data_IF_163671791529
#
_entry.id   IF_163671791529
#
_cell.length_a   1.000
_cell.length_b   1.000
_cell.length_c   1.000
_cell.angle_alpha   90.00
_cell.angle_beta   90.00
_cell.angle_gamma   90.00
#
_symmetry.space_group_name_H-M   'P 1'
#
loop_
_entity.id
_entity.type
_entity.pdbx_description
1 polymer ?
#
# COMPACT_ATOMS: atom_id res chain seq x y z
N UNK A 1 -25.40 3.13 -50.33
CA UNK A 1 -24.63 1.84 -49.68
C UNK A 1 -24.87 1.99 -48.38
N UNK A 2 -25.45 0.95 -48.21
CA UNK A 2 -26.07 0.19 -46.73
C UNK A 2 -24.94 0.23 -45.48
N UNK A 3 -25.45 1.13 -44.88
CA UNK A 3 -24.73 0.76 -43.30
C UNK A 3 -25.42 0.12 -42.49
N UNK A 4 -25.07 -1.48 -42.59
CA UNK A 4 -25.85 -2.05 -41.10
C UNK A 4 -24.87 -1.72 -39.88
N UNK A 5 -25.01 -1.67 -38.49
CA UNK A 5 -24.22 -1.72 -37.79
C UNK A 5 -25.40 -1.48 -36.03
N UNK A 6 -26.43 -2.86 -35.98
CA UNK A 6 -26.83 -1.97 -34.77
C UNK A 6 -27.03 -4.04 -34.09
N UNK A 7 -26.25 -4.89 -34.02
CA UNK A 7 -26.08 -6.12 -33.48
C UNK A 7 -24.95 -5.96 -32.72
N UNK A 8 -24.14 -5.19 -32.25
CA UNK A 8 -22.86 -5.89 -30.89
C UNK A 8 -23.32 -5.74 -29.30
N UNK A 9 -24.10 -4.01 -29.39
CA UNK A 9 -23.82 -3.63 -28.08
C UNK A 9 -25.57 -4.86 -26.95
N UNK A 10 -26.35 -5.36 -28.07
CA UNK A 10 -27.46 -6.29 -27.00
C UNK A 10 -26.38 -7.55 -26.92
N UNK A 11 -25.33 -7.78 -27.70
CA UNK A 11 -24.59 -9.32 -27.44
C UNK A 11 -23.97 -9.33 -26.09
N UNK A 12 -22.98 -8.17 -26.26
CA UNK A 12 -22.05 -7.43 -25.03
C UNK A 12 -23.35 -7.43 -23.84
N UNK A 13 -24.39 -6.84 -23.38
CA UNK A 13 -25.16 -6.86 -22.41
C UNK A 13 -25.87 -7.82 -21.68
N UNK A 14 -26.23 -9.13 -22.67
CA UNK A 14 -26.59 -10.27 -22.38
C UNK A 14 -25.56 -11.22 -22.02
N UNK A 15 -24.13 -10.76 -22.30
CA UNK A 15 -23.12 -11.74 -21.70
C UNK A 15 -22.73 -11.04 -20.33
N UNK A 16 -22.86 -10.45 -19.73
CA UNK A 16 -22.66 -9.43 -18.84
C UNK A 16 -23.73 -9.55 -17.82
N UNK A 17 -25.13 -10.01 -17.63
CA UNK A 17 -26.01 -10.21 -17.25
C UNK A 17 -26.13 -11.81 -17.00
N UNK A 18 -25.70 -12.63 -18.02
CA UNK A 18 -25.34 -14.08 -17.59
C UNK A 18 -24.40 -14.11 -16.13
N UNK A 19 -23.01 -13.41 -16.67
CA UNK A 19 -21.87 -13.21 -15.79
C UNK A 19 -22.58 -13.01 -14.08
N UNK A 20 -23.06 -11.78 -13.87
CA UNK A 20 -23.97 -11.59 -12.93
C UNK A 20 -24.85 -12.32 -11.84
N UNK A 21 -25.84 -12.63 -13.03
CA UNK A 21 -26.65 -13.96 -12.69
C UNK A 21 -25.61 -15.12 -12.26
N UNK A 22 -24.93 -15.74 -12.44
CA UNK A 22 -23.71 -16.74 -12.38
C UNK A 22 -23.58 -16.71 -10.82
N UNK A 23 -22.55 -15.37 -10.60
CA UNK A 23 -21.92 -14.84 -9.51
C UNK A 23 -22.99 -15.16 -8.80
N UNK A 24 -24.61 -14.47 -8.94
CA UNK A 24 -25.22 -14.61 -7.38
C UNK A 24 -25.89 -15.72 -7.31
N UNK A 25 -25.90 -16.81 -7.83
CA UNK A 25 -26.27 -17.97 -7.87
C UNK A 25 -25.42 -19.18 -7.12
N UNK A 26 -23.93 -18.72 -7.16
CA UNK A 26 -22.78 -19.23 -6.72
C UNK A 26 -22.57 -18.81 -5.09
N UNK A 27 -23.13 -17.27 -4.62
CA UNK A 27 -23.48 -16.65 -3.61
C UNK A 27 -24.42 -16.84 -2.79
N UNK A 28 -25.58 -17.55 -3.06
CA UNK A 28 -26.69 -18.22 -2.55
C UNK A 28 -26.21 -19.55 -1.94
N UNK A 29 -25.38 -20.23 -2.83
CA UNK A 29 -25.23 -21.76 -2.75
C UNK A 29 -24.09 -21.67 -1.62
N UNK A 30 -23.54 -20.63 -1.16
CA UNK A 30 -22.58 -20.76 0.09
C UNK A 30 -23.51 -20.71 1.41
N UNK A 31 -24.64 -20.15 1.48
CA UNK A 31 -25.47 -19.55 2.27
C UNK A 31 -26.04 -21.25 2.70
N UNK A 32 -26.17 -22.16 1.69
CA UNK A 32 -27.27 -23.18 2.32
C UNK A 32 -25.91 -24.33 3.05
N UNK A 33 -24.86 -24.39 2.44
CA UNK A 33 -23.95 -25.34 2.79
C UNK A 33 -23.44 -25.93 4.06
N UNK A 34 -23.51 -24.63 4.67
CA UNK A 34 -22.78 -24.08 6.38
C UNK A 34 -24.32 -25.18 7.62
N UNK A 35 -25.33 -25.60 6.61
CA UNK A 35 -26.16 -26.64 7.30
C UNK A 35 -26.15 -28.07 7.33
N UNK A 36 -25.22 -28.68 6.47
CA UNK A 36 -25.49 -30.08 6.34
C UNK A 36 -23.96 -30.45 6.56
N UNK A 37 -23.07 -30.38 6.88
CA UNK A 37 -21.86 -30.84 7.49
C UNK A 37 -21.82 -30.95 8.83
N UNK A 38 -22.51 -32.07 9.20
CA UNK A 38 -22.66 -33.10 10.62
C UNK A 38 -22.84 -34.56 10.39
N UNK A 39 -21.86 -34.86 9.79
CA UNK A 39 -22.12 -36.39 9.23
C UNK A 39 -20.94 -37.01 8.33
N UNK A 40 -20.33 -38.03 9.04
CA UNK A 40 -19.31 -38.72 8.16
C UNK A 40 -17.88 -38.44 7.48
N UNK A 41 -16.95 -39.35 8.42
CA UNK A 41 -15.83 -39.99 7.69
C UNK A 41 -15.71 -40.43 6.76
N UNK A 42 -15.38 -40.37 5.43
CA UNK A 42 -14.61 -41.28 4.13
C UNK A 42 -14.19 -40.79 3.30
N UNK A 43 -12.70 -40.89 3.02
CA UNK A 43 -11.70 -40.76 2.01
C UNK A 43 -12.39 -41.29 0.80
N UNK A 44 -12.60 -39.89 -0.21
CA UNK A 44 -12.61 -40.13 -1.83
C UNK A 44 -11.52 -38.89 -2.19
N UNK A 45 -10.76 -38.82 -2.32
CA UNK A 45 -9.78 -38.00 -3.60
C UNK A 45 -10.64 -37.75 -4.02
N UNK A 46 -11.45 -36.69 -4.87
CA UNK A 46 -11.82 -36.44 -5.95
C UNK A 46 -10.62 -35.21 -6.11
N UNK A 47 -9.72 -35.75 -7.15
CA UNK A 47 -8.95 -34.53 -8.01
C UNK A 47 -9.61 -33.65 -8.52
N UNK A 48 -10.47 -32.65 -8.22
CA UNK A 48 -11.20 -31.46 -9.01
C UNK A 48 -9.45 -30.88 -9.21
N UNK A 49 -10.12 -30.84 -11.13
CA UNK A 49 -9.10 -30.27 -11.75
C UNK A 49 -8.81 -28.43 -11.00
N UNK A 50 -7.31 -28.07 -10.83
CA UNK A 50 -7.26 -26.55 -10.34
C UNK A 50 -7.39 -25.95 -11.73
N UNK A 51 -8.86 -25.49 -11.72
CA UNK A 51 -8.84 -24.16 -12.93
C UNK A 51 -8.61 -22.87 -12.13
N UNK A 52 -7.34 -22.53 -12.67
CA UNK A 52 -6.54 -21.38 -12.36
C UNK A 52 -6.77 -20.28 -13.17
N UNK A 53 -7.67 -19.57 -12.51
CA UNK A 53 -7.91 -18.32 -13.22
C UNK A 53 -7.06 -17.60 -12.72
N UNK A 54 -6.00 -17.24 -14.10
CA UNK A 54 -5.09 -15.55 -13.54
C UNK A 54 -6.02 -14.51 -14.03
N UNK A 55 -6.12 -13.45 -13.07
CA UNK A 55 -6.78 -12.13 -13.84
C UNK A 55 -5.53 -11.66 -12.94
N UNK A 56 -4.77 -11.09 -14.36
CA UNK A 56 -3.88 -9.97 -14.69
C UNK A 56 -4.89 -8.35 -14.53
N UNK A 57 -4.83 -8.43 -13.67
CA UNK A 57 -5.35 -6.46 -13.11
C UNK A 57 -3.72 -5.79 -13.63
N UNK A 58 -3.25 -5.28 -14.59
CA UNK A 58 -2.37 -4.63 -14.97
C UNK A 58 -3.05 -2.64 -14.70
N UNK A 59 -3.07 -2.35 -13.75
CA UNK A 59 -3.19 -0.91 -13.32
C UNK A 59 -2.58 0.20 -14.31
N UNK A 60 -3.25 0.54 -15.35
CA UNK A 60 -2.63 1.64 -16.55
C UNK A 60 -3.38 2.63 -15.72
N UNK A 61 -1.99 3.71 -15.23
CA UNK A 61 -2.11 4.73 -14.74
C UNK A 61 -1.58 5.93 -16.20
N UNK A 62 -1.12 5.48 -16.94
CA UNK A 62 -0.54 6.10 -18.19
C UNK A 62 -1.04 6.93 -18.46
N UNK A 63 -2.71 7.18 -18.45
CA UNK A 63 -3.82 8.31 -19.27
C UNK A 63 -3.78 9.46 -18.44
N UNK A 64 -3.80 9.21 -17.27
CA UNK A 64 -3.94 9.79 -16.09
C UNK A 64 -2.80 10.88 -15.76
N UNK A 65 -1.44 9.91 -15.44
CA UNK A 65 -0.27 10.36 -14.78
C UNK A 65 0.38 11.12 -16.44
N UNK A 66 0.10 12.38 -17.01
CA UNK A 66 -0.01 12.59 -18.14
C UNK A 66 1.61 13.27 -18.67
N UNK A 67 1.86 12.51 -19.73
CA UNK A 67 3.37 12.15 -19.86
C UNK A 67 4.90 12.85 -19.79
N UNK A 68 4.88 13.11 -18.43
CA UNK A 68 6.09 13.59 -18.08
C UNK A 68 6.53 12.54 -16.94
N UNK A 69 7.14 11.85 -16.52
CA UNK A 69 8.27 11.19 -15.70
C UNK A 69 7.23 11.43 -14.41
N UNK A 70 5.84 11.25 -13.70
CA UNK A 70 4.98 11.84 -12.90
C UNK A 70 5.25 10.47 -11.71
N UNK A 71 6.03 10.81 -11.06
CA UNK A 71 6.16 9.41 -9.55
C UNK A 71 5.16 9.98 -8.69
N UNK A 72 4.54 8.66 -8.03
CA UNK A 72 3.88 8.20 -6.91
C UNK A 72 4.58 8.58 -5.86
N UNK A 73 4.83 9.02 -4.67
CA UNK A 73 5.50 9.44 -3.24
C UNK A 73 5.57 8.56 -2.45
N UNK A 74 4.01 7.90 -1.94
CA UNK A 74 3.59 6.97 -1.45
C UNK A 74 2.67 7.18 -1.50
N UNK A 75 1.58 5.79 -0.91
CA UNK A 75 0.17 5.67 -1.04
C UNK A 75 -0.27 4.74 0.11
N UNK A 76 -1.53 5.34 0.28
CA UNK A 76 -2.22 4.50 1.72
C UNK A 76 -3.29 3.58 1.20
N UNK A 77 -3.55 2.69 1.51
CA UNK A 77 -5.00 1.79 1.58
C UNK A 77 -5.76 2.16 2.62
N UNK A 78 -7.38 2.62 2.10
CA UNK A 78 -7.78 2.70 3.07
C UNK A 78 -9.20 1.40 3.12
N UNK A 79 -9.65 1.44 4.56
CA UNK A 79 -10.12 0.05 4.93
C UNK A 79 -11.77 -0.12 4.23
N UNK A 80 -12.03 0.69 3.67
CA UNK A 80 -13.21 0.63 2.44
C UNK A 80 -12.35 0.40 1.10
N UNK A 81 -11.27 -0.43 0.64
CA UNK A 81 -10.78 -0.43 -0.29
C UNK A 81 -10.16 0.57 -1.32
N UNK A 82 -10.60 1.67 -0.98
CA UNK A 82 -9.99 2.98 -1.81
C UNK A 82 -8.41 2.58 -1.59
N UNK A 83 -7.39 3.34 -2.37
CA UNK A 83 -6.55 3.77 -2.66
C UNK A 83 -6.13 4.93 -2.03
N UNK A 84 -5.01 5.76 -1.75
CA UNK A 84 -4.64 7.38 -1.70
C UNK A 84 -3.79 7.75 -1.92
N UNK A 85 -3.08 8.21 -2.90
CA UNK A 85 -2.08 8.44 -3.40
C UNK A 85 -1.15 10.03 -3.42
N UNK A 86 -0.38 9.54 -2.84
CA UNK A 86 0.57 11.06 -3.11
C UNK A 86 0.86 12.19 -4.42
N UNK A 87 0.69 12.99 -5.42
CA UNK A 87 1.51 12.96 -6.42
C UNK A 87 2.10 14.08 -6.12
N UNK A 88 3.12 14.66 -5.15
CA UNK A 88 4.13 15.69 -5.10
C UNK A 88 4.56 16.71 -6.37
N UNK A 89 4.47 15.97 -7.68
CA UNK A 89 4.45 17.40 -9.01
C UNK A 89 3.36 17.96 -9.43
N UNK A 90 2.39 17.59 -8.90
CA UNK A 90 0.88 18.10 -9.01
C UNK A 90 0.17 18.37 -7.82
N UNK A 91 0.91 18.49 -6.84
CA UNK A 91 -0.05 18.73 -5.84
C UNK A 91 -0.72 18.44 -5.53
N UNK A 92 -0.93 17.49 -5.24
CA UNK A 92 -2.40 16.64 -5.07
C UNK A 92 -2.56 15.51 -4.64
N UNK A 93 -3.64 15.16 -3.96
CA UNK A 93 -3.60 13.64 -3.07
C UNK A 93 -4.61 13.22 -4.25
N UNK A 94 -4.69 12.08 -4.92
CA UNK A 94 -5.21 10.95 -5.80
C UNK A 94 -5.90 10.05 -5.17
N UNK A 95 -7.27 9.90 -5.33
CA UNK A 95 -8.35 8.75 -4.60
C UNK A 95 -8.77 7.51 -5.71
N UNK A 96 -8.13 6.51 -5.78
CA UNK A 96 -8.50 5.48 -6.53
C UNK A 96 -9.25 3.80 -6.00
N UNK A 97 -9.68 3.38 -6.60
CA UNK A 97 -10.34 1.88 -6.47
C UNK A 97 -8.78 1.20 -6.70
N UNK A 98 -9.08 0.06 -5.95
CA UNK A 98 -8.40 -0.95 -6.05
C UNK A 98 -8.04 -1.62 -7.51
N UNK A 99 -8.64 -1.32 -8.46
CA UNK A 99 -8.47 -1.40 -9.88
C UNK A 99 -7.91 -0.77 -10.42
N UNK A 100 -7.41 0.51 -10.16
CA UNK A 100 -6.78 1.85 -10.51
C UNK A 100 -7.55 2.37 -10.89
N UNK A 101 -8.73 2.77 -10.83
CA UNK A 101 -9.92 3.59 -11.75
C UNK A 101 -10.00 5.17 -10.43
N UNK A 102 -9.73 6.23 -11.32
CA UNK A 102 -9.74 7.13 -10.21
C UNK A 102 -11.69 7.21 -9.85
N UNK A 103 -11.35 7.60 -8.29
CA UNK A 103 -13.12 7.84 -7.93
C UNK A 103 -12.39 9.43 -7.70
N UNK A 104 -11.72 9.89 -7.38
CA UNK A 104 -11.51 11.76 -7.06
C UNK A 104 -10.09 12.17 -7.11
N UNK A 105 -9.88 13.37 -6.42
CA UNK A 105 -8.21 14.07 -5.85
C UNK A 105 -9.00 15.45 -4.92
N UNK A 106 -7.99 15.49 -4.50
CA UNK A 106 -7.70 16.59 -3.38
C UNK A 106 -6.69 18.01 -3.80
N UNK A 107 -6.58 18.74 -4.19
CA UNK A 107 -5.54 19.64 -4.29
C UNK A 107 -4.98 19.78 -3.07
N UNK A 108 -3.63 19.66 -2.51
CA UNK A 108 -2.97 19.90 -1.61
C UNK A 108 -1.96 21.20 -1.76
N UNK A 109 -2.07 22.44 -0.81
CA UNK A 109 -0.94 23.78 -0.48
C UNK A 109 0.38 22.94 0.12
N UNK A 110 0.68 22.23 -0.90
CA UNK A 110 1.99 21.75 -0.95
C UNK A 110 2.82 20.75 -1.93
N UNK A 111 3.84 20.21 -1.19
CA UNK A 111 4.54 18.99 -1.88
C UNK A 111 3.93 17.81 -1.03
N UNK A 112 3.19 17.00 -1.41
CA UNK A 112 3.04 15.65 -0.59
C UNK A 112 3.75 14.49 -0.50
N UNK A 113 4.60 14.46 0.27
CA UNK A 113 5.43 13.32 0.40
C UNK A 113 4.85 11.76 0.50
N UNK A 114 4.56 12.09 1.75
CA UNK A 114 3.77 10.46 2.59
C UNK A 114 2.70 10.73 3.11
N UNK A 115 1.45 9.81 3.09
CA UNK A 115 0.68 9.89 3.65
C UNK A 115 -0.17 8.17 4.02
N UNK A 116 -0.45 8.61 5.19
CA UNK A 116 -1.21 7.23 6.15
C UNK A 116 -2.89 7.50 6.54
N UNK A 117 -3.29 6.11 6.69
CA UNK A 117 -5.01 6.31 7.12
C UNK A 117 -4.94 6.83 8.77
N UNK A 118 -5.49 7.34 9.08
CA UNK A 118 -6.07 8.14 10.44
C UNK A 118 -6.90 7.24 10.43
N UNK A 119 -8.31 7.33 10.04
CA UNK A 119 -9.27 6.33 10.03
C UNK A 119 -10.06 5.90 8.77
N UNK A 120 -11.38 5.27 8.92
CA UNK A 120 -12.21 5.09 7.40
C UNK A 120 -12.08 6.42 6.42
N UNK A 121 -12.12 7.72 6.89
CA UNK A 121 -12.53 9.07 6.03
C UNK A 121 -11.13 10.26 6.23
N UNK A 122 -10.49 9.77 6.79
CA UNK A 122 -9.24 10.44 7.12
C UNK A 122 -7.81 10.21 6.88
N UNK A 123 -7.24 10.99 6.32
CA UNK A 123 -5.44 10.56 5.88
C UNK A 123 -4.88 11.86 6.13
N UNK A 124 -3.67 11.14 6.73
CA UNK A 124 -2.64 12.36 7.12
C UNK A 124 -1.40 12.51 6.42
N UNK A 125 -1.13 13.50 6.09
CA UNK A 125 -0.11 13.73 4.79
C UNK A 125 1.06 14.74 4.98
N UNK A 126 2.47 14.25 5.09
CA UNK A 126 3.21 15.18 5.22
C UNK A 126 3.87 15.92 3.70
N UNK A 127 3.84 17.25 4.12
CA UNK A 127 4.42 18.60 3.08
C UNK A 127 5.86 18.71 2.86
N UNK A 128 6.71 18.80 2.30
CA UNK A 128 7.95 18.78 1.70
C UNK A 128 8.15 20.05 2.21
N UNK A 129 7.70 21.42 1.67
CA UNK A 129 8.09 22.40 1.09
C UNK A 129 7.72 23.65 2.67
N UNK A 130 6.55 22.88 3.42
CA UNK A 130 5.81 23.25 5.12
C UNK A 130 6.66 22.84 5.79
N UNK A 131 7.10 21.08 5.63
CA UNK A 131 7.54 20.67 7.50
C UNK A 131 6.57 20.68 8.24
N UNK A 132 5.08 19.85 7.59
CA UNK A 132 4.23 20.00 8.30
C UNK A 132 3.34 18.97 8.29
N UNK A 133 2.42 18.37 8.60
CA UNK A 133 1.17 17.61 8.60
C UNK A 133 -0.01 18.05 8.36
N UNK A 134 -0.87 17.70 7.02
CA UNK A 134 -1.93 18.47 7.13
C UNK A 134 -2.90 16.66 7.00
N UNK A 135 -3.94 16.99 7.46
CA UNK A 135 -5.28 16.03 7.84
C UNK A 135 -6.40 16.26 6.48
N UNK A 136 -6.77 15.22 5.96
CA UNK A 136 -7.83 15.48 4.93
C UNK A 136 -8.66 14.39 5.32
N UNK A 137 -10.45 15.48 5.51
CA UNK A 137 -11.90 14.64 5.08
C UNK A 137 -11.29 13.60 3.28
N UNK A 138 -11.18 12.45 3.51
CA UNK A 138 -10.87 12.00 1.59
C UNK A 138 -12.53 12.42 1.24
N UNK A 139 -13.61 11.83 2.32
CA UNK A 139 -15.01 12.34 1.52
C UNK A 139 -15.48 13.35 1.02
N UNK A 140 -15.53 14.34 2.04
CA UNK A 140 -15.50 15.87 1.92
C UNK A 140 -14.72 16.52 0.73
N UNK A 141 -13.67 15.95 0.96
CA UNK A 141 -12.42 16.65 0.26
C UNK A 141 -11.71 17.80 1.15
N UNK A 142 -12.13 17.89 2.72
CA UNK A 142 -11.89 18.89 3.38
C UNK A 142 -10.70 18.84 4.10
N UNK A 143 -9.55 19.95 3.69
CA UNK A 143 -8.56 20.10 5.12
C UNK A 143 -9.21 20.47 6.21
N UNK A 144 -8.92 19.48 7.04
CA UNK A 144 -9.31 18.91 8.50
C UNK A 144 -8.40 20.13 9.16
N UNK A 145 -6.90 20.31 9.70
CA UNK A 145 -5.68 20.89 9.84
C UNK A 145 -4.45 20.45 9.46
N UNK A 146 -3.63 21.21 10.27
CA UNK A 146 -2.44 21.50 10.32
C UNK A 146 -1.34 21.20 10.78
N UNK A 147 -0.35 20.42 11.39
CA UNK A 147 0.44 19.94 12.71
C UNK A 147 1.74 20.31 12.30
N UNK A 148 2.44 20.96 12.65
CA UNK A 148 3.89 21.39 12.44
C UNK A 148 4.80 20.94 13.70
N UNK A 149 4.79 19.58 13.67
CA UNK A 149 6.04 19.01 14.72
C UNK A 149 7.63 19.98 15.29
N UNK A 150 8.27 19.66 15.94
CA UNK A 150 9.51 20.75 16.18
C UNK A 150 10.44 19.73 15.15
N UNK A 151 11.06 20.13 14.61
CA UNK A 151 12.74 19.60 13.64
C UNK A 151 11.96 18.68 12.94
N UNK A 152 10.64 18.94 12.00
CA UNK A 152 10.16 17.86 11.31
C UNK A 152 11.31 18.14 10.05
N UNK A 153 11.75 16.82 9.83
CA UNK A 153 12.73 16.74 8.20
C UNK A 153 11.74 16.76 7.13
N UNK A 154 12.58 17.64 5.76
CA UNK A 154 11.61 17.43 4.50
C UNK A 154 10.90 16.72 3.89
N UNK A 155 11.24 15.27 3.96
CA UNK A 155 10.81 13.49 3.28
C UNK A 155 10.14 12.65 4.32
N UNK A 156 9.99 13.23 5.46
CA UNK A 156 9.35 12.84 6.74
C UNK A 156 8.16 11.82 6.11
N UNK A 157 8.90 10.39 6.67
CA UNK A 157 7.49 9.23 6.25
C UNK A 157 6.31 9.20 7.42
N UNK A 158 5.55 9.33 7.28
CA UNK A 158 4.18 9.15 8.24
C UNK A 158 3.57 7.81 8.03
N UNK A 159 2.92 7.24 9.80
CA UNK A 159 2.56 6.26 9.76
C UNK A 159 1.34 6.22 11.22
N UNK A 160 0.60 5.50 11.54
CA UNK A 160 -0.19 5.39 12.69
C UNK A 160 0.15 4.25 14.00
N UNK A 161 0.21 4.12 14.59
CA UNK A 161 0.43 3.35 16.02
C UNK A 161 -0.58 3.85 16.98
N UNK A 162 -1.36 2.88 17.90
CA UNK A 162 -1.93 3.33 18.63
C UNK A 162 -2.63 4.70 18.58
N UNK A 163 -3.79 4.70 17.76
CA UNK A 163 -4.56 5.38 17.38
C UNK A 163 -3.80 7.47 17.33
N UNK A 164 -2.45 6.89 17.31
CA UNK A 164 -1.28 8.15 17.51
C UNK A 164 -0.61 8.59 16.10
N UNK A 165 -0.50 9.69 15.48
CA UNK A 165 0.99 9.62 14.86
C UNK A 165 1.91 9.42 14.91
N UNK A 166 2.71 8.85 13.99
CA UNK A 166 4.58 9.16 14.20
C UNK A 166 4.96 9.68 12.82
N UNK A 167 5.77 10.48 12.99
CA UNK A 167 6.56 11.34 11.82
C UNK A 167 7.97 11.45 12.24
N UNK A 168 8.76 10.82 11.00
CA UNK A 168 10.48 11.31 11.29
C UNK A 168 10.49 12.82 11.40
N UNK A 169 11.55 12.79 12.37
CA UNK A 169 12.77 14.22 12.26
C UNK A 169 13.93 13.83 11.41
N UNK A 170 14.39 14.97 11.88
CA UNK A 170 15.94 14.60 11.31
C UNK A 170 16.81 13.58 12.40
N UNK A 171 16.34 13.84 13.20
CA UNK A 171 17.14 12.38 14.11
C UNK A 171 16.27 12.16 15.16
N UNK A 172 14.89 11.85 14.89
CA UNK A 172 14.17 11.13 16.23
C UNK A 172 12.56 10.96 15.61
N UNK A 173 11.76 10.30 16.13
CA UNK A 173 10.24 10.28 15.57
C UNK A 173 9.62 11.04 16.85
N UNK A 174 8.74 11.62 16.24
CA UNK A 174 7.78 12.41 16.74
C UNK A 174 6.51 11.13 16.94
N UNK A 175 5.59 11.43 18.16
CA UNK A 175 4.58 9.90 18.32
C UNK A 175 3.53 12.22 18.69
N UNK A 176 2.47 11.77 17.89
CA UNK A 176 1.72 12.78 17.60
C UNK A 176 0.50 12.66 18.22
N UNK A 177 -0.25 13.18 18.97
CA UNK A 177 -2.01 13.10 19.49
C UNK A 177 -2.69 13.66 18.28
N UNK A 178 -2.77 12.95 17.71
CA UNK A 178 -3.70 13.44 16.05
C UNK A 178 -5.00 14.41 16.20
N UNK A 179 -5.25 14.43 17.59
CA UNK A 179 -6.72 15.21 17.92
C UNK A 179 -6.53 16.54 18.23
N UNK A 180 -5.34 17.01 19.34
CA UNK A 180 -4.64 17.85 19.63
C UNK A 180 -3.81 18.29 19.02
N UNK A 181 -2.78 17.60 18.02
CA UNK A 181 -1.95 18.07 17.26
C UNK A 181 -0.88 18.24 18.39
N UNK A 182 -0.44 17.29 19.20
CA UNK A 182 0.33 17.93 20.23
C UNK A 182 1.49 16.52 20.07
N UNK A 183 2.70 17.08 20.11
CA UNK A 183 3.93 15.98 20.43
C UNK A 183 3.87 15.38 21.86
N UNK A 184 3.26 14.52 21.51
CA UNK A 184 3.46 13.08 23.46
C UNK A 184 4.35 12.88 23.41
N UNK A 185 5.62 12.16 23.03
CA UNK A 185 6.64 11.69 22.71
C UNK A 185 7.55 12.04 22.18
N UNK A 186 8.80 12.41 22.04
CA UNK A 186 9.81 12.14 21.60
C UNK A 186 10.99 11.05 21.47
N UNK A 187 11.17 10.23 20.55
CA UNK A 187 12.27 8.96 20.62
C UNK A 187 13.22 9.29 19.81
N UNK A 188 14.68 9.27 20.88
CA UNK A 188 15.79 9.98 19.59
C UNK A 188 16.41 8.58 18.84
N UNK A 189 17.00 8.77 17.83
CA UNK A 189 17.29 7.61 16.19
C UNK A 189 18.77 8.07 16.18
N UNK A 190 19.29 7.18 15.66
CA UNK A 190 20.77 7.50 14.98
C UNK A 190 21.07 7.07 13.90
N UNK A 191 19.63 7.69 13.13
CA UNK A 191 19.46 8.16 11.60
C UNK A 191 18.56 9.16 11.23
N UNK A 192 18.19 9.18 10.10
CA UNK A 192 17.21 9.84 9.67
C UNK A 192 15.93 9.06 8.96
N UNK A 193 14.79 9.25 10.09
CA UNK A 193 13.46 8.17 9.75
C UNK A 193 12.76 8.66 8.47
N UNK A 194 12.88 7.63 7.17
CA UNK A 194 12.49 8.17 6.06
C UNK A 194 11.06 7.19 5.94
N UNK A 195 10.98 5.84 5.50
CA UNK A 195 9.92 5.32 5.53
C UNK A 195 9.34 4.50 6.56
N UNK A 196 8.11 4.86 7.32
CA UNK A 196 7.77 4.66 8.48
C UNK A 196 6.74 3.43 8.41
N UNK A 197 6.77 2.63 9.22
CA UNK A 197 5.28 1.84 9.20
C UNK A 197 5.03 1.07 10.89
N UNK A 198 3.81 1.65 11.21
CA UNK A 198 3.58 1.06 12.63
C UNK A 198 2.79 -0.62 12.59
N UNK A 199 3.17 -1.24 13.57
CA UNK A 199 2.55 -2.50 13.79
C UNK A 199 2.46 -3.13 15.27
N UNK A 200 1.82 -3.50 16.29
CA UNK A 200 1.81 -3.91 17.17
C UNK A 200 2.50 -3.57 18.26
N UNK A 201 2.45 -2.29 18.28
CA UNK A 201 3.52 -1.66 19.41
C UNK A 201 5.02 -1.59 18.90
N UNK A 202 5.35 -1.52 17.48
CA UNK A 202 6.52 -1.24 17.06
C UNK A 202 6.26 -0.24 15.77
N UNK A 203 7.33 0.33 15.62
CA UNK A 203 7.73 1.37 14.55
C UNK A 203 8.87 1.14 13.64
N UNK A 204 8.61 0.39 12.57
CA UNK A 204 10.01 -0.13 11.62
C UNK A 204 10.40 1.13 10.50
N UNK A 205 11.93 1.68 10.44
CA UNK A 205 11.63 2.89 9.94
C UNK A 205 12.98 2.78 9.01
N UNK A 206 13.34 2.49 7.71
CA UNK A 206 14.23 3.21 7.16
C UNK A 206 15.32 4.49 7.19
N UNK A 207 16.32 4.65 7.47
CA UNK A 207 17.54 5.38 6.79
C UNK A 207 16.72 6.52 5.69
N UNK A 208 16.93 7.59 5.29
CA UNK A 208 17.12 8.57 4.59
C UNK A 208 18.15 8.10 3.48
N UNK A 209 19.48 7.96 4.04
CA UNK A 209 20.96 7.61 3.58
C UNK A 209 20.35 6.19 2.50
N UNK A 210 19.93 5.97 1.26
CA UNK A 210 19.74 4.83 0.43
C UNK A 210 21.07 3.73 0.73
N UNK A 211 22.18 4.43 1.29
CA UNK A 211 23.57 3.67 1.11
C UNK A 211 23.26 2.92 2.15
N UNK A 212 22.22 2.71 3.36
CA UNK A 212 22.72 2.04 4.51
C UNK A 212 21.77 0.69 4.62
N UNK A 213 22.43 -0.02 4.71
CA UNK A 213 21.46 -1.84 4.58
C UNK A 213 20.80 -2.02 5.81
N UNK A 214 20.40 -1.11 6.55
CA UNK A 214 20.06 -1.31 7.93
C UNK A 214 18.38 -1.14 8.33
N UNK A 215 17.52 -2.30 8.40
CA UNK A 215 16.20 -1.50 8.97
C UNK A 215 16.45 -1.58 10.43
N UNK A 216 15.52 -0.48 10.88
CA UNK A 216 15.60 -0.06 12.03
C UNK A 216 14.32 -0.55 12.62
N UNK A 217 13.61 -0.51 13.80
CA UNK A 217 12.76 -0.75 14.42
C UNK A 217 12.81 0.26 16.19
N UNK A 218 11.50 0.73 16.41
CA UNK A 218 11.63 0.77 17.74
C UNK A 218 10.90 0.14 18.24
N UNK A 219 10.63 -0.30 20.15
CA UNK A 219 9.61 -1.73 20.55
C UNK A 219 8.97 -1.07 21.55
N UNK A 220 7.92 -0.78 21.84
CA UNK A 220 7.33 0.02 22.93
C UNK A 220 7.33 -1.18 24.10
N UNK A 221 7.74 -2.51 23.82
CA UNK A 221 7.58 -3.50 24.42
C UNK A 221 8.43 -3.80 25.59
N UNK A 222 10.02 -3.53 25.07
CA UNK A 222 10.81 -3.64 25.96
C UNK A 222 11.90 -1.94 25.55
N UNK A 223 10.66 -0.99 25.63
CA UNK A 223 11.14 0.34 25.18
C UNK A 223 13.28 0.56 24.53
N UNK A 224 13.30 -0.19 23.43
CA UNK A 224 14.50 -0.11 22.98
C UNK A 224 14.27 -0.03 20.80
N UNK A 225 15.85 0.51 20.75
CA UNK A 225 16.03 0.40 19.40
C UNK A 225 16.54 -0.87 18.85
N UNK A 226 16.08 -1.52 17.76
CA UNK A 226 16.89 -2.66 17.04
C UNK A 226 17.39 -1.88 15.56
N UNK A 227 18.02 -3.39 15.46
CA UNK A 227 18.61 -3.24 14.05
C UNK A 227 18.61 -3.93 13.57
N UNK A 228 18.09 -4.56 12.21
CA UNK A 228 18.86 -5.83 11.13
C UNK A 228 19.45 -5.29 9.64
N UNK A 229 20.24 -5.91 9.61
CA UNK A 229 21.14 -5.52 8.01
C UNK A 229 20.25 -6.18 7.22
N UNK A 230 19.78 -5.82 6.53
CA UNK A 230 19.62 -6.51 4.75
C UNK A 230 20.34 -6.97 3.83
N UNK A 231 20.32 -7.52 2.98
CA UNK A 231 20.61 -7.98 1.80
C UNK A 231 21.66 -6.66 1.10
N UNK A 232 20.66 -5.63 0.71
CA UNK A 232 20.44 -4.42 0.08
C UNK A 232 19.68 -2.84 0.88
N UNK A 233 19.61 -2.16 0.56
CA UNK A 233 19.29 -0.74 1.67
C UNK A 233 17.95 -0.45 1.24
N UNK A 234 16.86 -0.84 2.43
CA UNK A 234 15.55 -0.81 2.23
C UNK A 234 15.15 0.46 1.71
N UNK A 235 13.98 -0.02 0.51
CA UNK A 235 13.42 1.56 0.09
C UNK A 235 12.23 1.50 0.21
N UNK A 236 11.40 0.67 0.42
CA UNK A 236 10.40 0.49 0.38
C UNK A 236 9.71 -0.63 1.99
N UNK A 237 8.50 -0.38 2.42
CA UNK A 237 8.23 -1.55 3.43
C UNK A 237 6.57 -1.56 3.46
N UNK A 238 5.77 -2.39 3.69
CA UNK A 238 4.29 -2.81 4.28
C UNK A 238 4.35 -4.08 5.13
N UNK A 239 3.33 -3.89 5.78
CA UNK A 239 2.88 -4.80 6.57
C UNK A 239 1.44 -5.26 6.78
N UNK A 240 2.01 -6.85 6.25
CA UNK A 240 0.29 -7.54 5.82
C UNK A 240 -0.82 -7.65 7.65
N UNK A 241 -1.56 -7.77 6.79
CA UNK A 241 -2.55 -8.02 8.18
C UNK A 241 -2.40 -9.09 9.39
N UNK A 242 -1.49 -10.08 9.13
CA UNK A 242 -1.05 -11.14 9.71
C UNK A 242 0.46 -10.64 10.84
N UNK A 243 0.63 -9.35 10.59
CA UNK A 243 1.81 -8.64 11.02
C UNK A 243 3.28 -8.82 10.28
N UNK A 244 3.14 -10.07 9.47
CA UNK A 244 4.23 -10.20 8.15
C UNK A 244 5.06 -8.91 7.72
N UNK A 245 6.00 -7.69 7.73
CA UNK A 245 6.79 -7.31 7.25
C UNK A 245 7.55 -7.53 6.19
N UNK A 246 7.09 -6.98 5.13
CA UNK A 246 7.65 -6.85 3.65
C UNK A 246 8.37 -6.07 3.49
N UNK A 247 9.96 -5.91 2.72
CA UNK A 247 10.86 -4.73 2.63
C UNK A 247 11.26 -5.05 1.37
N UNK A 248 11.27 -3.83 0.41
CA UNK A 248 11.53 -3.77 -0.98
C UNK A 248 12.86 -3.30 -0.43
N UNK A 249 14.28 -3.70 -1.32
CA UNK A 249 15.03 -3.32 -1.50
C UNK A 249 15.62 -2.57 -2.63
N UNK A 250 16.81 -1.38 -2.57
CA UNK A 250 17.24 -0.71 -3.85
C UNK A 250 17.40 -1.75 -5.50
N UNK A 251 17.94 -2.82 -4.59
CA UNK A 251 18.22 -3.60 -5.77
C UNK A 251 17.10 -4.71 -6.05
N UNK A 252 16.11 -4.09 -6.04
CA UNK A 252 15.04 -5.06 -6.44
C UNK A 252 14.12 -6.35 -5.75
N UNK A 253 14.98 -6.71 -4.74
CA UNK A 253 14.78 -7.61 -3.62
C UNK A 253 13.65 -7.54 -2.75
N UNK A 254 12.94 -8.88 -2.22
CA UNK A 254 11.92 -8.29 -1.33
C UNK A 254 12.34 -9.59 -0.29
N UNK A 255 12.43 -8.77 0.76
CA UNK A 255 12.67 -9.65 2.09
C UNK A 255 11.43 -9.95 2.82
N UNK A 256 10.68 -11.02 3.26
CA UNK A 256 10.02 -11.06 4.23
C UNK A 256 10.83 -11.19 5.72
N UNK A 257 9.90 -9.95 6.64
CA UNK A 257 10.72 -10.32 8.12
C UNK A 257 9.89 -10.63 9.12
N UNK A 258 10.46 -11.36 9.90
CA UNK A 258 9.34 -12.12 10.39
C UNK A 258 9.24 -11.28 11.52
N UNK A 259 8.01 -11.82 12.18
CA UNK A 259 6.96 -10.92 13.31
C UNK A 259 8.17 -10.59 15.26
N UNK A 260 9.41 -11.14 15.43
CA UNK A 260 10.32 -10.67 15.66
C UNK A 260 11.17 -9.86 15.53
N UNK A 261 10.77 -9.38 13.88
CA UNK A 261 12.37 -8.57 13.51
C UNK A 261 13.37 -9.29 13.63
N UNK A 262 13.51 -10.08 13.62
CA UNK A 262 15.29 -10.99 13.67
C UNK A 262 15.86 -11.75 12.44
N UNK A 263 14.77 -11.78 11.57
CA UNK A 263 14.81 -12.84 11.01
C UNK A 263 14.39 -12.08 9.23
N UNK A 264 15.15 -12.91 8.12
CA UNK A 264 14.22 -12.15 7.21
C UNK A 264 14.76 -13.70 6.25
N UNK A 265 13.70 -13.51 5.13
CA UNK A 265 14.12 -14.32 3.60
C UNK A 265 13.30 -13.63 2.77
N UNK A 266 14.36 -14.20 1.63
CA UNK A 266 13.82 -13.56 0.45
C UNK A 266 12.92 -14.27 -0.18
N UNK A 267 12.00 -13.10 -0.71
CA UNK A 267 11.24 -13.82 -1.37
C UNK A 267 11.54 -13.80 -2.57
N UNK A 268 11.10 -15.23 -3.84
CA UNK A 268 11.63 -15.12 -5.22
C UNK A 268 11.06 -14.58 -5.57
N UNK A 269 11.72 -13.24 -5.83
CA UNK A 269 10.75 -12.61 -6.89
C UNK A 269 11.17 -13.38 -8.70
N UNK A 270 9.87 -12.60 -9.37
CA UNK A 270 9.64 -14.03 -10.58
C UNK A 270 10.06 -12.36 -11.57
N UNK A 271 11.91 -12.71 -12.02
CA UNK A 271 12.53 -12.41 -13.01
C UNK A 271 11.89 -11.49 -13.97
N UNK A 272 11.77 -9.91 -13.48
CA UNK A 272 11.75 -8.87 -14.58
C UNK A 272 12.35 -7.72 -13.89
N UNK A 273 13.31 -7.01 -14.78
CA UNK A 273 14.23 -6.31 -14.32
C UNK A 273 13.50 -4.93 -13.25
N UNK A 274 13.46 -4.66 -11.88
CA UNK A 274 13.22 -3.93 -11.32
C UNK A 274 13.49 -2.26 -11.06
N UNK A 275 14.00 -1.95 -12.19
CA UNK A 275 14.38 -0.51 -12.71
C UNK A 275 13.25 0.01 -13.31
N UNK A 276 12.02 0.07 -13.15
CA UNK A 276 11.09 1.05 -13.29
C UNK A 276 10.29 2.27 -12.23
N UNK A 277 10.22 3.44 -12.25
CA UNK A 277 10.52 4.15 -11.25
C UNK A 277 9.05 3.72 -10.48
N UNK A 278 8.64 2.81 -10.16
CA UNK A 278 7.24 2.47 -10.04
C UNK A 278 7.30 1.58 -8.69
N UNK A 279 6.17 1.70 -7.70
CA UNK A 279 5.96 1.46 -6.63
C UNK A 279 5.53 -0.22 -6.85
N UNK A 280 5.81 -1.01 -6.12
CA UNK A 280 5.37 -2.89 -5.64
C UNK A 280 4.60 -2.76 -4.67
N UNK A 281 3.37 -3.45 -4.51
CA UNK A 281 2.64 -3.84 -4.03
C UNK A 281 2.66 -5.37 -4.29
N UNK A 282 2.71 -6.05 -3.05
CA UNK A 282 2.02 -7.74 -3.29
C UNK A 282 1.68 -8.29 -2.29
N UNK A 283 0.28 -8.33 -2.75
CA UNK A 283 -0.23 -9.56 -1.98
C UNK A 283 -0.79 -10.91 -2.40
N UNK A 284 -0.08 -11.77 -1.84
CA UNK A 284 -0.29 -13.11 -2.04
C UNK A 284 0.08 -13.57 -3.28
N UNK A 285 1.45 -14.95 -3.14
CA UNK A 285 2.02 -15.60 -3.66
C UNK A 285 0.86 -16.79 -4.83
N UNK A 286 1.07 -16.68 -5.89
CA UNK A 286 1.65 -18.16 -6.90
C UNK A 286 2.16 -17.46 -8.22
N UNK A 287 2.66 -18.07 -9.11
CA UNK A 287 3.58 -18.66 -10.16
C UNK A 287 2.75 -17.73 -11.36
N UNK A 288 3.16 -17.27 -12.48
CA UNK A 288 3.83 -18.22 -13.68
C UNK A 288 4.12 -17.18 -14.92
N UNK A 289 5.34 -17.37 -15.40
CA UNK A 289 6.06 -16.83 -16.92
C UNK A 289 5.23 -15.81 -17.80
N UNK A 290 6.40 -15.23 -18.45
CA UNK A 290 7.01 -14.18 -19.06
C UNK A 290 6.18 -13.76 -20.68
N UNK A 291 5.90 -12.65 -20.87
CA UNK A 291 6.22 -11.92 -22.60
C UNK A 291 7.05 -10.28 -22.13
N UNK A 292 8.04 -10.29 -22.71
CA UNK A 292 8.60 -9.11 -23.51
C UNK A 292 7.50 -7.69 -23.67
N UNK A 293 7.03 -6.79 -22.87
CA UNK A 293 7.94 -5.42 -24.20
C UNK A 293 8.02 -4.37 -22.84
N UNK A 294 8.14 -2.97 -23.48
CA UNK A 294 8.14 -1.86 -22.59
C UNK A 294 7.50 -1.25 -21.92
N UNK A 295 6.40 -1.17 -20.74
CA UNK A 295 5.96 -0.56 -20.25
C UNK A 295 5.94 -0.47 -18.44
N UNK A 296 5.66 0.60 -18.05
CA UNK A 296 5.86 0.20 -16.63
C UNK A 296 4.50 -0.40 -16.28
N UNK A 297 4.58 -1.07 -14.89
CA UNK A 297 3.97 -2.43 -14.47
C UNK A 297 3.97 -2.63 -13.03
N UNK A 298 3.09 -1.46 -12.63
CA UNK A 298 3.01 -1.51 -10.93
C UNK A 298 2.26 -2.78 -10.65
N UNK A 299 2.61 -3.96 -10.10
CA UNK A 299 2.09 -5.04 -9.56
C UNK A 299 1.11 -4.72 -8.17
N UNK A 300 -0.02 -4.78 -8.19
CA UNK A 300 -0.85 -5.23 -6.88
C UNK A 300 -1.69 -6.06 -6.67
N UNK A 301 -1.19 -7.10 -6.35
CA UNK A 301 -1.89 -8.63 -6.21
C UNK A 301 -2.40 -8.00 -5.01
N UNK A 302 -3.95 -8.42 -4.93
CA UNK A 302 -4.70 -8.81 -4.03
C UNK A 302 -5.32 -10.19 -3.37
#
# INVERSE_FOLDING_TARGET
MNINNGQSDVELFTKLEEILHYVRRQSSKVKTDRQVIKQQHKIQSYKLGQSIFTLHHTIDLTSEIGGGRIGVSALVMMDDGRLVMCLPRQSRLLICNTDGSQVDSINVQGIPWCVTAVNNSTVAVTLCDFKCIEMYDINNKLKLKSISPPRMWWCSGITTINNKLVVGGEDCLHIIDHQTGEVVQTIHTDCRPERLHGSSGRIFYSDDNINNNELYWYSYTDDRHHTLTLPSPPRSMTILQDGSLYVVCIDGSVQHVSSNGKQYKQVKTLESNPFSEHIHYNFTQKQLVTKQNSHVTVYIEI
#
